data_IF_804724306476
#
_entry.id   IF_804724306476
#
_cell.length_a   1.000
_cell.length_b   1.000
_cell.length_c   1.000
_cell.angle_alpha   90.00
_cell.angle_beta   90.00
_cell.angle_gamma   90.00
#
_symmetry.space_group_name_H-M   'P 1'
#
loop_
_entity.id
_entity.type
_entity.pdbx_description
1 polymer ?
#
# COMPACT_ATOMS: atom_id res chain seq x y z
N UNK A 1 12.54 18.43 -22.42
CA UNK A 1 11.78 18.87 -21.72
C UNK A 1 11.40 18.67 -19.97
N UNK A 2 12.14 18.87 -19.11
CA UNK A 2 11.20 18.84 -17.80
C UNK A 2 10.89 20.31 -17.50
N UNK A 3 9.50 20.09 -17.54
CA UNK A 3 9.30 22.04 -16.84
C UNK A 3 8.92 21.07 -15.45
N UNK A 4 10.10 21.88 -14.70
CA UNK A 4 10.46 21.47 -13.44
C UNK A 4 9.07 21.25 -12.40
N UNK A 5 9.26 20.39 -12.01
CA UNK A 5 7.62 19.98 -11.10
C UNK A 5 7.72 21.27 -9.93
N UNK A 6 8.44 21.37 -9.28
CA UNK A 6 8.73 22.97 -9.01
C UNK A 6 8.07 23.54 -9.57
N UNK A 7 8.15 23.85 -10.52
CA UNK A 7 7.30 25.63 -11.31
C UNK A 7 5.86 25.36 -11.42
N UNK A 8 5.55 23.54 -11.96
CA UNK A 8 4.42 23.42 -12.35
C UNK A 8 3.48 23.13 -11.17
N UNK A 9 4.01 22.44 -9.74
CA UNK A 9 3.58 22.06 -8.84
C UNK A 9 3.38 22.92 -7.52
N UNK A 10 4.66 23.74 -7.72
CA UNK A 10 5.18 24.09 -6.23
C UNK A 10 5.39 22.51 -5.58
N UNK A 11 6.49 21.62 -5.92
CA UNK A 11 6.71 20.57 -5.54
C UNK A 11 7.87 20.52 -4.47
N UNK A 12 7.91 20.05 -2.94
CA UNK A 12 8.75 19.66 -2.44
C UNK A 12 9.23 18.45 -1.72
N UNK A 13 10.08 18.14 -1.99
CA UNK A 13 10.44 16.64 -1.72
C UNK A 13 11.55 17.71 0.06
N UNK A 14 10.79 16.64 1.31
CA UNK A 14 11.34 16.97 2.46
C UNK A 14 11.20 15.93 3.34
N UNK A 15 11.76 16.05 4.60
CA UNK A 15 11.38 15.50 5.83
C UNK A 15 10.35 15.76 6.25
N UNK A 16 9.33 15.27 7.04
CA UNK A 16 8.38 15.34 7.66
C UNK A 16 8.62 16.61 8.94
N UNK A 17 7.85 16.80 9.27
CA UNK A 17 8.13 17.79 10.42
C UNK A 17 7.35 16.74 11.83
N UNK A 18 7.59 17.22 13.47
CA UNK A 18 7.15 16.57 14.40
C UNK A 18 5.96 16.47 14.45
N UNK A 19 5.04 17.56 13.79
CA UNK A 19 3.71 17.93 13.88
C UNK A 19 2.80 16.94 12.78
N UNK A 20 3.75 16.72 11.98
CA UNK A 20 3.58 15.51 10.60
C UNK A 20 3.11 14.57 11.14
N UNK A 21 4.13 14.15 11.88
CA UNK A 21 4.65 12.71 11.98
C UNK A 21 3.69 12.16 13.12
N UNK A 22 3.63 13.27 14.36
CA UNK A 22 2.09 12.97 15.33
C UNK A 22 0.89 12.46 14.52
N UNK A 23 0.47 13.18 13.59
CA UNK A 23 -0.54 13.35 13.02
C UNK A 23 -1.13 12.17 11.87
N UNK A 24 0.24 11.82 11.13
CA UNK A 24 0.61 10.15 10.19
C UNK A 24 0.14 9.47 11.46
N UNK A 25 0.97 9.15 12.60
CA UNK A 25 0.99 7.97 13.50
C UNK A 25 -0.49 7.77 14.42
N UNK A 26 -0.66 8.89 14.50
CA UNK A 26 -2.34 9.10 15.30
C UNK A 26 -3.52 8.37 13.82
N UNK A 27 -3.19 9.05 12.92
CA UNK A 27 -3.76 8.01 11.51
C UNK A 27 -3.65 7.10 11.44
N UNK A 28 -3.06 6.13 11.43
CA UNK A 28 -1.99 4.64 11.06
C UNK A 28 -3.00 4.33 12.56
N UNK A 29 -3.11 4.40 13.96
CA UNK A 29 -3.39 4.25 15.05
C UNK A 29 -4.42 3.96 15.14
N UNK A 30 -5.19 4.72 14.85
CA UNK A 30 -6.72 4.99 14.14
C UNK A 30 -7.17 3.84 13.35
N UNK A 31 -6.89 3.86 12.06
CA UNK A 31 -7.36 2.49 11.62
C UNK A 31 -6.67 1.43 11.55
N UNK A 32 -5.62 1.09 12.60
CA UNK A 32 -5.67 -0.10 13.20
C UNK A 32 -6.54 -0.59 14.04
N UNK A 33 -6.80 0.55 15.13
CA UNK A 33 -8.21 0.22 15.76
C UNK A 33 -9.19 -0.33 14.70
N UNK A 34 -9.56 0.50 14.09
CA UNK A 34 -11.00 0.64 12.99
C UNK A 34 -10.82 -1.16 12.59
N UNK A 35 -9.69 -1.58 11.85
CA UNK A 35 -9.28 -2.84 11.57
C UNK A 35 -9.64 -3.83 12.52
N UNK A 36 -9.05 -3.96 13.66
CA UNK A 36 -9.53 -4.80 14.32
C UNK A 36 -10.71 -5.17 14.96
N UNK A 37 -11.36 -4.32 14.75
CA UNK A 37 -13.14 -4.30 15.12
C UNK A 37 -13.98 -4.25 14.05
N UNK A 38 -13.12 -4.79 12.85
CA UNK A 38 -13.87 -5.59 11.87
C UNK A 38 -14.58 -6.48 11.36
N UNK A 39 -13.91 -7.61 12.15
CA UNK A 39 -14.27 -8.95 12.05
C UNK A 39 -14.98 -9.21 13.60
N UNK A 40 -15.22 -8.04 14.45
CA UNK A 40 -16.17 -8.80 15.56
C UNK A 40 -17.50 -8.49 15.16
N UNK A 41 -17.93 -9.85 15.68
CA UNK A 41 -19.41 -10.58 15.03
C UNK A 41 -20.03 -9.68 15.98
N UNK A 42 -21.31 -9.64 15.31
CA UNK A 42 -22.36 -8.55 16.14
C UNK A 42 -23.31 -9.61 17.13
N UNK A 43 -23.66 -8.63 18.29
CA UNK A 43 -23.55 -7.48 18.37
C UNK A 43 -22.29 -6.83 18.78
N UNK A 44 -21.28 -6.02 18.02
CA UNK A 44 -20.41 -5.50 18.35
C UNK A 44 -20.44 -5.17 20.17
N UNK A 45 -19.28 -5.37 20.59
CA UNK A 45 -19.59 -4.66 22.08
C UNK A 45 -19.36 -3.59 22.82
N UNK A 46 -20.32 -2.69 22.90
CA UNK A 46 -19.78 -0.92 23.52
C UNK A 46 -18.37 -1.06 23.56
N UNK A 47 -18.30 0.18 22.71
CA UNK A 47 -16.79 0.65 23.12
C UNK A 47 -16.53 1.92 24.18
N UNK A 48 -16.28 1.71 24.66
CA UNK A 48 -15.51 2.47 26.58
C UNK A 48 -14.89 3.12 25.50
N UNK A 49 -14.87 5.41 25.67
CA UNK A 49 -14.28 5.78 24.84
C UNK A 49 -12.40 5.48 25.54
N UNK A 50 -12.41 5.55 26.52
CA UNK A 50 -11.31 5.23 27.57
C UNK A 50 -10.44 4.22 26.83
N UNK A 51 -11.04 2.89 26.34
CA UNK A 51 -10.37 2.12 26.00
C UNK A 51 -9.71 2.24 24.66
N UNK A 52 -10.46 3.03 23.73
CA UNK A 52 -9.94 3.57 22.33
C UNK A 52 -9.09 4.29 22.65
N UNK A 53 -8.80 5.30 23.37
CA UNK A 53 -8.13 6.36 23.76
C UNK A 53 -6.50 5.50 24.23
N UNK A 54 -6.69 4.44 24.90
CA UNK A 54 -5.45 3.98 25.38
C UNK A 54 -5.23 3.13 24.14
N UNK A 55 -6.20 2.07 23.47
CA UNK A 55 -5.32 1.41 22.50
C UNK A 55 -4.59 2.36 21.57
N UNK A 56 -4.99 3.46 21.21
CA UNK A 56 -4.35 4.57 20.08
C UNK A 56 -3.21 4.98 20.93
N UNK A 57 -3.01 5.42 21.67
CA UNK A 57 -1.83 5.90 22.99
C UNK A 57 -0.82 4.76 22.48
N UNK A 58 -1.34 4.04 23.17
CA UNK A 58 0.19 2.31 23.00
C UNK A 58 0.72 2.18 21.81
N UNK A 59 -0.30 2.28 20.42
CA UNK A 59 -0.03 1.80 19.14
C UNK A 59 0.81 3.23 18.50
N UNK A 60 0.31 4.24 19.06
CA UNK A 60 1.13 5.35 18.80
C UNK A 60 2.47 5.73 19.08
N UNK A 61 2.42 5.22 20.30
CA UNK A 61 3.87 5.23 21.22
C UNK A 61 4.83 4.08 20.00
N UNK A 62 4.05 2.66 19.81
CA UNK A 62 5.25 1.84 19.09
C UNK A 62 5.31 2.19 17.30
N UNK A 63 4.16 2.95 17.01
CA UNK A 63 4.34 2.98 15.24
C UNK A 63 5.56 4.35 15.70
N UNK A 64 5.78 5.18 16.67
CA UNK A 64 6.53 6.25 16.63
C UNK A 64 8.19 5.45 16.67
N UNK A 65 8.00 4.63 17.73
CA UNK A 65 9.31 3.68 17.84
C UNK A 65 10.01 3.24 16.29
N UNK A 66 9.23 2.53 15.63
CA UNK A 66 8.64 1.81 14.33
C UNK A 66 9.66 2.89 13.29
N UNK A 67 9.13 3.61 12.95
CA UNK A 67 9.12 4.94 11.71
C UNK A 67 10.22 5.84 12.28
N UNK A 68 10.08 6.65 13.18
CA UNK A 68 11.30 7.43 13.97
C UNK A 68 11.08 8.75 13.28
N UNK A 69 11.99 9.20 12.87
CA UNK A 69 11.54 10.40 12.32
C UNK A 69 12.12 10.16 10.72
N UNK A 70 12.33 9.36 10.13
CA UNK A 70 12.52 8.80 9.05
C UNK A 70 11.20 8.82 7.38
N UNK A 71 10.61 10.04 7.97
CA UNK A 71 9.22 9.87 7.02
C UNK A 71 9.49 11.47 6.05
N UNK A 72 9.35 10.25 4.73
CA UNK A 72 9.66 11.11 3.74
C UNK A 72 8.40 12.34 3.18
N UNK A 73 8.25 13.53 3.26
CA UNK A 73 7.45 14.40 2.30
C UNK A 73 7.22 14.22 0.45
N UNK A 74 6.36 14.55 0.31
CA UNK A 74 6.58 14.59 -1.72
C UNK A 74 4.98 15.64 -1.19
N UNK A 75 5.49 16.77 -1.14
CA UNK A 75 4.04 17.65 -1.44
C UNK A 75 3.83 18.38 -2.78
N UNK A 76 2.56 18.54 -2.74
CA UNK A 76 2.37 19.18 -4.19
C UNK A 76 1.14 20.15 -3.64
N UNK A 77 2.04 21.61 -3.12
CA UNK A 77 1.48 22.21 -2.35
C UNK A 77 0.50 23.51 -3.49
N UNK A 78 0.47 23.40 -4.47
CA UNK A 78 -0.45 23.87 -5.44
C UNK A 78 -1.96 23.26 -5.31
N UNK A 79 -2.06 21.76 -4.90
CA UNK A 79 -2.85 21.44 -4.70
C UNK A 79 -3.55 21.34 -3.20
N UNK A 80 -2.46 21.71 -2.20
CA UNK A 80 -2.75 21.39 -0.78
C UNK A 80 -2.27 19.64 -0.34
N UNK A 81 -1.91 18.82 -1.16
CA UNK A 81 -1.86 17.32 -1.13
C UNK A 81 -0.13 17.19 -0.63
N UNK A 82 -0.20 15.98 0.36
CA UNK A 82 1.29 15.83 0.46
C UNK A 82 0.78 14.00 0.71
N UNK A 83 2.20 13.61 0.47
CA UNK A 83 2.06 11.94 0.24
C UNK A 83 3.37 11.47 1.19
N UNK A 84 3.00 11.19 2.38
CA UNK A 84 3.68 10.42 3.12
C UNK A 84 4.42 9.08 2.94
N UNK A 85 6.06 9.09 2.59
CA UNK A 85 6.82 7.83 2.77
C UNK A 85 7.45 7.58 3.56
N UNK A 86 7.56 6.06 4.16
CA UNK A 86 8.12 5.89 5.20
C UNK A 86 8.08 4.24 5.53
N UNK A 87 9.22 3.71 5.92
CA UNK A 87 9.43 2.42 6.34
C UNK A 87 8.95 1.86 7.48
N UNK A 88 7.63 0.68 7.18
CA UNK A 88 7.27 -0.13 8.57
C UNK A 88 8.16 -1.36 8.67
N UNK A 89 8.80 -1.36 9.53
CA UNK A 89 9.79 -2.84 9.94
C UNK A 89 8.73 -3.47 10.95
N UNK A 90 8.86 -4.94 10.74
CA UNK A 90 8.08 -5.60 11.88
C UNK A 90 8.94 -6.63 12.08
N UNK A 91 9.08 -7.17 13.04
CA UNK A 91 9.03 -8.87 13.07
C UNK A 91 8.18 -9.82 12.40
N UNK A 92 8.37 -10.54 11.73
CA UNK A 92 7.76 -11.19 11.25
C UNK A 92 7.57 -13.00 11.80
N UNK A 93 8.86 -13.44 12.07
CA UNK A 93 9.11 -14.69 13.00
C UNK A 93 10.26 -14.42 13.49
N UNK A 94 10.61 -15.36 14.76
CA UNK A 94 12.26 -15.27 15.34
C UNK A 94 13.44 -15.41 14.19
N UNK A 95 13.73 -13.93 14.32
CA UNK A 95 14.94 -13.35 13.86
C UNK A 95 14.82 -13.66 12.07
N UNK A 96 13.51 -12.99 11.32
CA UNK A 96 12.70 -12.78 10.52
C UNK A 96 11.87 -11.45 10.47
N UNK A 97 12.38 -10.37 10.11
CA UNK A 97 12.33 -9.07 9.50
C UNK A 97 11.28 -8.78 8.47
N UNK A 98 10.25 -8.23 8.35
CA UNK A 98 9.06 -8.00 7.17
C UNK A 98 9.08 -6.27 7.51
N UNK A 99 10.59 -6.05 5.96
CA UNK A 99 10.53 -4.40 5.81
C UNK A 99 9.49 -3.88 4.50
N UNK A 100 8.40 -2.67 5.00
CA UNK A 100 7.54 -2.74 3.80
C UNK A 100 7.35 -0.85 4.02
N UNK A 101 7.75 -0.80 2.60
CA UNK A 101 7.58 0.89 2.38
C UNK A 101 5.92 1.59 2.32
N UNK A 102 5.41 2.06 2.87
CA UNK A 102 4.14 2.25 3.37
C UNK A 102 4.15 3.91 2.68
N UNK A 103 2.86 4.09 2.34
CA UNK A 103 2.70 4.99 1.75
C UNK A 103 1.12 5.87 2.01
N UNK A 104 1.22 7.11 2.60
CA UNK A 104 -0.17 7.56 3.16
C UNK A 104 -0.31 8.80 2.57
N UNK A 105 -1.38 9.06 1.62
CA UNK A 105 -2.02 10.51 1.10
C UNK A 105 -2.72 11.18 1.85
N UNK A 106 -2.08 12.42 2.17
CA UNK A 106 -2.63 13.70 2.98
C UNK A 106 -3.85 14.61 1.98
N UNK A 107 -4.52 15.13 2.31
CA UNK A 107 -5.63 16.21 1.24
C UNK A 107 -6.42 16.92 2.52
N UNK A 108 -6.94 18.14 2.30
CA UNK A 108 -7.72 19.04 2.65
C UNK A 108 -8.80 17.97 3.90
N UNK A 109 -9.34 16.85 3.16
CA UNK A 109 -10.64 16.17 3.50
C UNK A 109 -10.28 14.65 4.24
N UNK A 110 -8.63 14.76 4.60
CA UNK A 110 -8.29 13.77 5.89
C UNK A 110 -7.13 12.75 4.96
N UNK A 111 -6.08 11.40 5.65
CA UNK A 111 -5.98 10.93 4.98
C UNK A 111 -6.06 9.27 4.39
N UNK A 112 -5.25 8.89 3.67
CA UNK A 112 -6.03 7.58 3.10
C UNK A 112 -4.22 6.67 2.95
N UNK A 113 -4.70 5.33 3.45
CA UNK A 113 -3.13 4.47 2.80
C UNK A 113 -3.25 4.72 1.13
N UNK A 114 -2.41 4.58 0.88
CA UNK A 114 -1.87 3.97 -0.89
C UNK A 114 -1.47 2.70 -0.65
N UNK A 115 -2.40 2.10 -1.45
CA UNK A 115 -1.87 0.48 -1.74
C UNK A 115 -0.41 0.71 -2.52
N UNK A 116 0.13 -0.45 -2.09
CA UNK A 116 1.43 -1.00 -2.90
C UNK A 116 1.48 -0.62 -4.28
N UNK A 117 0.39 -0.33 -5.24
CA UNK A 117 0.37 -0.50 -6.95
C UNK A 117 0.73 1.07 -7.44
N UNK A 118 0.71 1.14 -8.48
CA UNK A 118 1.05 2.49 -9.25
C UNK A 118 -0.55 3.36 -8.74
N UNK A 119 -1.01 3.98 -8.30
CA UNK A 119 -1.74 5.00 -7.85
C UNK A 119 -1.77 5.92 -8.68
N UNK A 120 -2.58 6.55 -9.89
CA UNK A 120 -2.86 7.40 -10.45
C UNK A 120 -3.83 8.64 -10.43
N UNK A 121 -3.21 9.57 -9.89
CA UNK A 121 -3.90 10.61 -8.98
C UNK A 121 -4.01 11.65 -10.23
N UNK A 122 -5.73 12.24 -10.43
CA UNK A 122 -5.98 13.46 -10.76
C UNK A 122 -5.71 14.12 -9.73
N UNK A 123 -4.84 15.16 -9.94
CA UNK A 123 -4.50 16.23 -8.76
C UNK A 123 -5.57 17.27 -8.87
N UNK A 124 -6.33 17.72 -9.45
CA UNK A 124 -6.95 18.82 -10.00
C UNK A 124 -8.55 18.25 -8.79
N UNK A 125 -8.98 17.08 -9.01
CA UNK A 125 -10.16 16.37 -8.24
C UNK A 125 -9.37 16.29 -6.47
N UNK A 126 -8.28 16.00 -6.77
CA UNK A 126 -7.73 15.90 -5.17
C UNK A 126 -7.81 17.13 -4.11
N UNK A 127 -8.15 18.28 -5.23
CA UNK A 127 -8.12 19.67 -4.56
C UNK A 127 -9.47 20.00 -4.01
N UNK A 128 -10.67 19.36 -4.42
CA UNK A 128 -11.68 19.69 -3.89
C UNK A 128 -12.61 18.17 -3.41
N UNK A 129 -12.60 17.11 -3.66
CA UNK A 129 -12.99 15.94 -3.23
C UNK A 129 -12.00 15.25 -1.97
N UNK A 130 -12.57 14.40 -1.56
CA UNK A 130 -12.53 13.51 -0.99
C UNK A 130 -11.67 12.42 -1.12
N UNK A 131 -10.25 11.71 -1.32
CA UNK A 131 -10.22 10.76 -2.17
C UNK A 131 -10.59 9.58 -1.18
N UNK A 132 -11.48 8.88 -2.10
CA UNK A 132 -12.33 7.32 -1.44
C UNK A 132 -11.86 6.57 -2.65
N UNK A 133 -11.09 6.03 -2.38
CA UNK A 133 -11.30 4.54 -3.34
C UNK A 133 -12.58 4.46 -4.02
N UNK A 134 -12.91 4.73 -5.22
CA UNK A 134 -14.55 4.12 -5.59
C UNK A 134 -14.19 2.69 -5.38
N UNK A 135 -15.14 1.99 -4.24
CA UNK A 135 -15.05 0.11 -4.25
C UNK A 135 -15.54 0.08 -5.73
N UNK A 136 -14.42 -0.79 -6.06
CA UNK A 136 -13.91 -1.55 -7.19
C UNK A 136 -15.51 -2.15 -7.68
N UNK A 137 -15.92 -2.09 -8.83
CA UNK A 137 -17.56 -2.82 -8.79
C UNK A 137 -16.81 -4.25 -8.70
N UNK A 138 -17.36 -5.32 -8.27
CA UNK A 138 -17.63 -6.27 -8.80
C UNK A 138 -17.33 -7.07 -9.47
N UNK A 139 -16.31 -7.50 -9.64
CA UNK A 139 -16.27 -7.67 -11.45
C UNK A 139 -14.79 -8.55 -11.31
N UNK A 140 -14.39 -9.17 -12.33
CA UNK A 140 -12.85 -9.86 -12.57
C UNK A 140 -11.62 -8.38 -12.47
N UNK A 141 -10.68 -8.89 -11.19
CA UNK A 141 -10.00 -7.84 -11.08
C UNK A 141 -9.23 -7.46 -12.13
N UNK A 142 -8.89 -6.43 -12.51
CA UNK A 142 -8.43 -6.01 -13.93
C UNK A 142 -6.56 -6.29 -14.00
N UNK A 143 -6.35 -6.23 -12.55
CA UNK A 143 -4.96 -6.93 -12.57
C UNK A 143 -5.11 -8.24 -11.52
N UNK A 144 -4.04 -9.25 -11.84
CA UNK A 144 -3.85 -10.48 -10.77
C UNK A 144 -3.80 -9.82 -9.37
N UNK A 145 -3.81 -10.88 -8.67
CA UNK A 145 -3.15 -10.75 -7.14
C UNK A 145 -2.02 -10.80 -7.26
N UNK A 146 -1.14 -10.16 -6.36
CA UNK A 146 0.77 -10.45 -5.85
C UNK A 146 1.16 -11.54 -5.80
N UNK A 147 0.24 -12.30 -4.98
CA UNK A 147 0.94 -14.00 -5.55
C UNK A 147 0.78 -14.55 -6.25
N UNK A 148 0.08 -14.25 -7.41
CA UNK A 148 -0.19 -14.91 -9.00
C UNK A 148 0.47 -14.09 -9.56
N UNK A 149 1.28 -12.48 -9.37
CA UNK A 149 2.71 -12.35 -10.00
C UNK A 149 3.61 -12.72 -9.74
N UNK A 150 3.60 -12.87 -8.43
CA UNK A 150 5.15 -13.83 -7.82
C UNK A 150 5.33 -15.21 -8.59
N UNK A 151 4.25 -16.31 -8.31
CA UNK A 151 4.28 -17.01 -8.81
C UNK A 151 4.23 -17.10 -10.51
N UNK A 152 4.07 -16.75 -11.10
CA UNK A 152 4.51 -16.53 -12.46
C UNK A 152 5.58 -16.52 -12.65
N UNK A 153 6.14 -15.35 -12.02
CA UNK A 153 7.45 -14.96 -12.47
C UNK A 153 8.57 -15.98 -11.88
N UNK A 154 8.17 -16.89 -10.80
CA UNK A 154 8.53 -17.45 -10.12
C UNK A 154 8.70 -19.04 -11.61
N UNK A 155 7.66 -19.35 -11.69
CA UNK A 155 7.45 -20.20 -13.05
C UNK A 155 8.12 -20.10 -14.38
N UNK A 156 8.39 -18.58 -14.68
CA UNK A 156 8.66 -17.79 -15.77
C UNK A 156 10.55 -18.59 -15.37
N UNK A 157 10.94 -17.85 -14.32
CA UNK A 157 12.38 -18.27 -13.98
C UNK A 157 12.69 -19.73 -14.32
N UNK A 158 12.14 -20.45 -13.24
CA UNK A 158 12.35 -21.96 -13.40
C UNK A 158 12.57 -22.52 -14.36
N UNK A 159 11.22 -21.98 -15.52
CA UNK A 159 11.14 -22.06 -17.49
C UNK A 159 12.79 -21.83 -18.12
N UNK A 160 12.98 -20.54 -17.62
CA UNK A 160 14.72 -19.76 -18.17
C UNK A 160 15.37 -20.55 -18.20
N UNK A 161 15.46 -21.43 -16.43
CA UNK A 161 16.92 -21.89 -16.04
C UNK A 161 16.76 -23.52 -16.78
N UNK A 162 15.40 -24.09 -16.45
CA UNK A 162 15.74 -25.66 -17.03
C UNK A 162 14.95 -25.72 -18.43
N UNK A 163 15.03 -25.26 -19.51
CA UNK A 163 15.17 -25.09 -21.12
C UNK A 163 13.70 -26.34 -21.58
N UNK A 164 12.77 -25.84 -22.42
CA UNK A 164 11.94 -25.70 -22.75
C UNK A 164 10.99 -26.63 -22.92
N UNK A 165 11.30 -27.95 -22.99
CA UNK A 165 10.58 -29.01 -23.27
C UNK A 165 9.07 -29.39 -22.01
N UNK A 166 9.47 -28.62 -20.92
CA UNK A 166 8.14 -29.13 -20.08
C UNK A 166 7.21 -28.76 -20.19
N UNK A 167 5.90 -29.25 -20.30
CA UNK A 167 4.95 -28.74 -20.18
C UNK A 167 4.45 -27.99 -19.32
N UNK A 168 3.99 -26.97 -19.48
CA UNK A 168 3.49 -25.78 -18.86
C UNK A 168 2.55 -26.47 -17.83
N UNK A 169 1.69 -27.24 -18.22
CA UNK A 169 0.98 -27.28 -17.09
C UNK A 169 1.30 -28.57 -15.77
N UNK A 170 2.31 -29.36 -16.19
CA UNK A 170 3.27 -29.65 -15.08
C UNK A 170 3.68 -29.29 -14.32
N UNK A 171 4.94 -27.76 -14.66
CA UNK A 171 5.32 -27.37 -14.31
C UNK A 171 3.97 -26.39 -13.49
N UNK A 172 2.90 -25.32 -13.80
CA UNK A 172 2.21 -24.80 -13.41
C UNK A 172 1.42 -25.95 -11.43
N UNK A 173 1.58 -27.25 -12.55
CA UNK A 173 0.92 -28.37 -10.97
C UNK A 173 1.92 -28.29 -9.54
N UNK A 174 3.10 -28.43 -10.35
CA UNK A 174 4.30 -28.41 -9.34
C UNK A 174 4.17 -27.44 -8.47
N UNK A 175 3.82 -26.04 -8.97
CA UNK A 175 3.79 -24.76 -7.68
C UNK A 175 2.44 -24.40 -7.71
N UNK A 176 1.26 -25.60 -7.37
CA UNK A 176 0.33 -25.74 -7.22
C UNK A 176 -0.26 -23.70 -7.51
N UNK A 177 -0.38 -23.92 -8.58
CA UNK A 177 -0.55 -22.88 -9.74
C UNK A 177 -1.30 -23.42 -10.88
N UNK A 178 -2.88 -22.63 -11.31
CA UNK A 178 -3.43 -22.66 -12.14
C UNK A 178 -2.71 -22.58 -13.38
N UNK A 179 -2.52 -23.32 -14.82
CA UNK A 179 -2.37 -22.89 -16.07
C UNK A 179 -3.02 -21.68 -16.59
N UNK A 180 -4.04 -21.13 -16.07
CA UNK A 180 -5.35 -20.63 -16.55
C UNK A 180 -5.07 -18.94 -15.86
N UNK A 181 -4.53 -19.22 -14.66
CA UNK A 181 -4.08 -17.87 -13.34
C UNK A 181 -2.41 -17.52 -14.23
N UNK A 182 -1.67 -18.24 -14.74
CA UNK A 182 -0.37 -18.27 -15.02
C UNK A 182 -0.57 -17.58 -16.58
N UNK A 183 -1.46 -17.93 -17.36
CA UNK A 183 -1.39 -16.97 -19.00
C UNK A 183 -1.86 -15.74 -18.51
N UNK A 184 -3.22 -15.39 -18.04
CA UNK A 184 -3.42 -14.50 -17.71
C UNK A 184 -2.63 -13.41 -16.79
N UNK A 185 -1.79 -13.52 -15.99
CA UNK A 185 -0.54 -13.05 -15.33
C UNK A 185 0.49 -12.97 -16.54
N UNK A 186 0.58 -13.53 -17.22
CA UNK A 186 1.79 -13.45 -18.62
C UNK A 186 1.41 -12.34 -19.32
N UNK A 187 -0.13 -12.68 -19.98
CA UNK A 187 -0.63 -11.56 -20.68
C UNK A 187 -0.91 -10.15 -20.08
N UNK A 188 -1.08 -10.03 -19.14
CA UNK A 188 -0.92 -8.78 -18.22
C UNK A 188 0.42 -8.49 -18.14
N UNK A 189 1.43 -8.71 -17.58
CA UNK A 189 2.89 -8.27 -18.15
C UNK A 189 3.22 -7.72 -19.34
N UNK A 190 3.00 -8.93 -20.43
CA UNK A 190 3.47 -8.47 -21.58
C UNK A 190 3.19 -6.91 -22.23
N UNK A 191 1.75 -7.00 -21.75
CA UNK A 191 1.38 -5.26 -21.93
C UNK A 191 1.30 -4.23 -21.53
N UNK A 192 2.34 -4.29 -20.16
CA UNK A 192 3.22 -3.13 -19.78
C UNK A 192 4.41 -3.12 -19.26
N UNK A 193 4.91 -3.88 -20.77
CA UNK A 193 6.77 -3.66 -20.97
C UNK A 193 7.39 -4.37 -19.29
N UNK A 194 6.75 -5.20 -18.69
CA UNK A 194 7.27 -6.21 -17.58
C UNK A 194 7.77 -7.88 -18.05
#
# INVERSE_FOLDING_TARGET
MINDLKDKYDFELRLATKKEVDTLVYFIAEKKWEDSRKYIKSPKPKVIIVEKDDFISKERTRILELIGSKVLVQDYKKYNVSIFVYNYIREYDEDIISSLTSRVISTKKGMEFLENEDVLFNLRELKNSVYYKKKVKSGRRNRPSEESIQKTLEIKKYIEITNPEMNIDKICHEFGFSKTSYYRVIKWLEVRNM
#
